data_IF_433786029016
#
_entry.id   IF_433786029016
#
_cell.length_a   1.000
_cell.length_b   1.000
_cell.length_c   1.000
_cell.angle_alpha   90.00
_cell.angle_beta   90.00
_cell.angle_gamma   90.00
#
_symmetry.space_group_name_H-M   'P 1'
#
loop_
_entity.id
_entity.type
_entity.pdbx_description
1 polymer ?
#
# COMPACT_ATOMS: atom_id res chain seq x y z
N UNK A 1 1.72 -13.54 7.69
CA UNK A 1 0.72 -13.22 9.09
C UNK A 1 1.26 -11.94 9.85
N UNK A 2 2.42 -11.47 9.69
CA UNK A 2 2.67 -9.85 10.25
C UNK A 2 1.73 -9.14 9.86
N UNK A 3 1.90 -8.35 8.73
CA UNK A 3 1.62 -7.89 7.70
C UNK A 3 -0.18 -7.64 7.61
N UNK A 4 -0.78 -8.84 7.83
CA UNK A 4 -2.50 -8.92 7.92
C UNK A 4 -2.69 -8.54 9.47
N UNK A 5 -1.63 -8.96 10.87
CA UNK A 5 -1.66 -8.58 11.58
C UNK A 5 -1.69 -6.55 11.89
N UNK A 6 -1.13 -6.19 10.64
CA UNK A 6 -0.75 -4.48 10.91
C UNK A 6 -2.37 -4.09 10.75
N UNK A 7 -2.64 -4.40 9.69
CA UNK A 7 -4.07 -4.15 9.19
C UNK A 7 -5.11 -4.18 10.30
N UNK A 8 -5.10 -4.70 11.35
CA UNK A 8 -6.12 -5.04 12.53
C UNK A 8 -5.67 -4.39 13.35
N UNK A 9 -4.35 -4.08 13.81
CA UNK A 9 -3.44 -3.11 14.80
C UNK A 9 -3.92 -1.48 13.95
N UNK A 10 -3.93 -1.00 12.93
CA UNK A 10 -4.17 -0.18 12.62
C UNK A 10 -5.93 0.10 12.68
N UNK A 11 -6.99 -0.94 12.66
CA UNK A 11 -8.35 -0.68 12.81
C UNK A 11 -8.55 -0.76 14.49
N UNK A 12 -7.91 -0.81 15.10
CA UNK A 12 -8.30 -1.05 16.66
C UNK A 12 -7.03 0.33 17.38
N UNK A 13 -6.17 0.83 16.67
CA UNK A 13 -5.77 1.65 17.15
C UNK A 13 -6.44 3.57 17.03
N UNK A 14 -7.43 2.93 15.31
CA UNK A 14 -7.98 3.78 15.11
C UNK A 14 -9.28 4.59 15.73
N UNK A 15 -9.45 3.30 16.62
CA UNK A 15 -10.94 3.53 17.78
C UNK A 15 -10.06 3.74 18.77
N UNK A 16 -9.01 3.39 19.18
CA UNK A 16 -8.49 3.25 21.00
C UNK A 16 -8.24 5.47 20.79
N UNK A 17 -7.66 5.71 19.76
CA UNK A 17 -6.43 7.40 19.69
C UNK A 17 -7.62 8.07 18.87
N UNK A 18 -9.24 7.72 18.40
CA UNK A 18 -9.89 8.91 17.92
C UNK A 18 -10.18 9.96 18.73
N UNK A 19 -10.45 9.87 20.15
CA UNK A 19 -10.70 10.69 20.87
C UNK A 19 -9.73 11.53 21.57
N UNK A 20 -8.57 11.25 20.95
CA UNK A 20 -7.28 12.29 20.91
C UNK A 20 -7.21 13.16 19.18
N UNK A 21 -8.07 12.88 18.63
CA UNK A 21 -8.07 13.51 17.30
C UNK A 21 -6.80 12.70 16.51
N UNK A 22 -6.25 11.90 16.73
CA UNK A 22 -4.91 10.98 15.71
C UNK A 22 -5.94 10.08 15.24
N UNK A 23 -5.76 9.71 13.68
CA UNK A 23 -6.25 8.94 12.63
C UNK A 23 -5.03 8.32 12.51
N UNK A 24 -5.50 7.05 12.15
CA UNK A 24 -4.64 5.88 11.78
C UNK A 24 -4.99 5.37 10.27
N UNK A 25 -4.37 5.09 9.52
CA UNK A 25 -4.99 4.28 7.98
C UNK A 25 -3.61 3.30 8.08
N UNK A 26 -3.09 2.66 7.12
CA UNK A 26 -2.10 2.22 6.59
C UNK A 26 -2.44 2.01 4.88
N UNK A 27 -1.39 1.76 4.31
CA UNK A 27 -1.21 1.83 3.03
C UNK A 27 -0.86 0.52 2.77
N UNK A 28 -1.01 -0.09 1.73
CA UNK A 28 -0.89 -1.21 0.99
C UNK A 28 -0.16 -1.31 -0.45
N UNK A 29 0.83 -1.05 -0.37
CA UNK A 29 1.44 -1.37 -1.94
C UNK A 29 2.11 -2.61 -2.34
N UNK A 30 1.73 -2.52 -4.10
CA UNK A 30 2.84 -3.95 -4.37
C UNK A 30 3.85 -3.61 -4.27
N UNK A 31 4.64 -4.30 -5.57
CA UNK A 31 5.94 -4.60 -5.84
C UNK A 31 6.15 -3.28 -6.10
N UNK A 32 6.92 -2.50 -5.16
CA UNK A 32 7.86 -1.11 -5.34
C UNK A 32 9.06 -1.68 -5.74
N UNK A 33 9.58 -0.88 -6.39
CA UNK A 33 11.24 -0.76 -6.70
C UNK A 33 12.22 0.18 -5.49
N UNK A 34 12.86 -0.84 -5.44
CA UNK A 34 13.53 -0.30 -4.14
C UNK A 34 15.35 -0.94 -4.82
N UNK A 35 16.02 -0.82 -4.22
CA UNK A 35 17.33 -0.70 -4.59
C UNK A 35 17.75 -2.64 -3.95
N UNK A 36 16.55 -2.82 -2.80
CA UNK A 36 16.75 -4.19 -2.31
C UNK A 36 16.79 -5.26 -3.16
N UNK A 37 15.55 -4.63 -4.53
CA UNK A 37 15.06 -6.06 -5.12
C UNK A 37 14.69 -5.54 -6.58
N UNK A 38 15.87 -4.52 -7.12
CA UNK A 38 15.62 -3.85 -8.04
C UNK A 38 16.24 -5.08 -9.40
N UNK A 39 17.45 -6.24 -8.78
CA UNK A 39 17.87 -6.50 -9.49
C UNK A 39 16.93 -8.24 -10.00
N UNK A 40 15.99 -8.55 -8.69
CA UNK A 40 15.34 -9.30 -9.07
C UNK A 40 13.81 -9.26 -10.26
N UNK A 41 13.27 -7.88 -9.66
CA UNK A 41 12.37 -7.41 -10.51
C UNK A 41 12.78 -7.17 -11.90
N UNK A 42 13.76 -6.83 -12.75
CA UNK A 42 14.84 -6.85 -13.84
C UNK A 42 14.85 -7.99 -14.41
N UNK A 43 14.76 -9.08 -13.74
CA UNK A 43 15.28 -10.67 -14.28
C UNK A 43 14.11 -10.96 -15.10
N UNK A 44 13.95 -12.16 -15.60
CA UNK A 44 13.09 -12.82 -16.29
C UNK A 44 11.89 -13.42 -15.44
N UNK A 45 12.04 -13.80 -14.17
CA UNK A 45 11.23 -14.10 -13.10
C UNK A 45 10.64 -12.83 -12.68
N UNK A 46 10.89 -11.62 -12.54
CA UNK A 46 10.59 -10.33 -12.14
C UNK A 46 9.58 -9.96 -13.72
N UNK A 47 10.06 -10.20 -14.63
CA UNK A 47 9.59 -9.92 -15.95
C UNK A 47 7.86 -10.91 -15.72
N UNK A 48 7.96 -11.99 -15.47
CA UNK A 48 6.89 -13.02 -15.56
C UNK A 48 5.88 -12.84 -14.35
N UNK A 49 6.16 -11.76 -13.09
CA UNK A 49 5.54 -11.66 -12.28
C UNK A 49 4.79 -10.20 -12.58
N UNK A 50 5.54 -9.10 -13.34
CA UNK A 50 5.21 -7.93 -13.91
C UNK A 50 3.87 -8.22 -14.94
N UNK A 51 3.77 -9.52 -15.72
CA UNK A 51 2.90 -10.49 -16.55
C UNK A 51 1.53 -10.52 -16.01
N UNK A 52 1.74 -11.06 -14.06
CA UNK A 52 0.57 -11.11 -13.65
C UNK A 52 -0.11 -9.85 -12.79
N UNK A 53 0.22 -8.82 -13.08
CA UNK A 53 -0.11 -7.21 -12.43
C UNK A 53 -0.98 -6.54 -13.36
N UNK A 54 -2.22 -6.41 -13.12
CA UNK A 54 -2.86 -5.85 -14.83
C UNK A 54 -2.45 -4.86 -14.98
N UNK A 55 -2.14 -3.73 -14.75
CA UNK A 55 -1.06 -2.26 -14.99
C UNK A 55 -0.05 -2.98 -15.80
N UNK A 56 0.84 -4.13 -15.85
CA UNK A 56 1.79 -4.68 -16.10
C UNK A 56 3.15 -3.56 -16.03
N UNK A 57 3.43 -2.84 -14.81
CA UNK A 57 3.77 -1.78 -14.32
C UNK A 57 4.11 -2.42 -12.92
N UNK A 58 5.41 -2.13 -12.15
CA UNK A 58 5.93 -2.19 -11.15
C UNK A 58 5.88 -0.70 -10.02
N UNK A 59 5.38 -0.58 -9.24
CA UNK A 59 5.39 0.90 -8.59
C UNK A 59 6.77 1.09 -8.42
N UNK A 60 6.99 2.52 -8.69
CA UNK A 60 7.75 3.62 -8.17
C UNK A 60 7.68 4.13 -6.74
N UNK A 61 8.88 4.70 -6.15
CA UNK A 61 8.12 5.17 -4.70
C UNK A 61 7.65 6.52 -4.56
N UNK A 62 7.52 6.74 -5.80
CA UNK A 62 6.87 8.33 -5.86
C UNK A 62 5.34 8.29 -6.64
N UNK A 63 4.85 6.92 -6.85
CA UNK A 63 3.21 6.41 -6.96
C UNK A 63 2.72 6.41 -5.19
N UNK A 64 3.24 6.23 -4.03
CA UNK A 64 3.06 6.55 -2.68
C UNK A 64 2.98 7.90 -2.72
N UNK A 65 3.37 8.95 -3.14
CA UNK A 65 3.38 10.59 -2.90
C UNK A 65 1.77 10.88 -2.63
N UNK A 66 0.88 10.49 -3.79
CA UNK A 66 -0.77 11.06 -3.84
C UNK A 66 -1.53 10.40 -2.14
N UNK A 67 -1.60 8.82 -2.03
CA UNK A 67 -1.43 7.98 -0.74
C UNK A 67 -1.20 8.76 0.15
N UNK A 68 0.37 9.00 0.31
CA UNK A 68 1.11 9.57 1.81
C UNK A 68 -0.04 10.80 2.02
N UNK A 69 -0.07 12.01 0.73
CA UNK A 69 -0.55 12.97 1.18
C UNK A 69 -1.58 13.23 1.68
N UNK A 70 -2.32 12.26 0.89
CA UNK A 70 -3.92 12.50 0.96
C UNK A 70 -3.71 12.12 2.75
N UNK A 71 -3.82 11.10 3.32
CA UNK A 71 -3.54 10.47 4.49
C UNK A 71 -2.79 11.17 5.52
N UNK A 72 -1.56 12.27 5.34
CA UNK A 72 -1.36 13.21 6.15
C UNK A 72 -1.83 14.38 5.87
N UNK A 73 -2.78 14.97 5.41
CA UNK A 73 -3.17 16.27 5.45
C UNK A 73 -4.40 16.26 5.82
N UNK A 74 -5.28 17.61 5.30
CA UNK A 74 -7.10 17.87 5.96
C UNK A 74 -7.51 17.20 4.81
N UNK A 75 -7.23 16.82 3.57
CA UNK A 75 -7.89 16.33 2.39
C UNK A 75 -8.54 14.45 3.13
N UNK A 76 -7.36 14.29 3.72
CA UNK A 76 -7.85 12.62 4.58
C UNK A 76 -8.34 12.47 5.88
N UNK A 77 -8.86 14.06 6.15
CA UNK A 77 -9.49 14.10 7.65
C UNK A 77 -10.90 13.48 8.10
N UNK A 78 -11.55 12.94 7.06
CA UNK A 78 -12.65 12.07 7.59
C UNK A 78 -12.32 10.03 7.78
N UNK A 79 -10.98 10.02 7.17
CA UNK A 79 -9.85 8.64 7.53
C UNK A 79 -9.84 8.44 8.39
N UNK A 80 -10.02 7.26 8.82
CA UNK A 80 -9.22 7.18 10.27
C UNK A 80 -9.77 4.67 10.24
N UNK A 81 -8.97 4.50 10.16
CA UNK A 81 -8.83 3.05 10.11
C UNK A 81 -9.05 2.43 8.64
N UNK A 82 -8.86 2.99 7.76
CA UNK A 82 -8.72 2.66 6.52
C UNK A 82 -7.78 2.13 5.69
N UNK A 83 -7.72 1.22 4.95
CA UNK A 83 -6.92 0.68 4.28
C UNK A 83 -6.87 1.41 2.67
N UNK A 84 -5.38 2.00 2.39
CA UNK A 84 -5.71 1.81 1.17
C UNK A 84 -4.60 1.00 -0.13
N UNK A 85 -4.97 0.26 -0.46
CA UNK A 85 -4.22 -0.31 -1.71
C UNK A 85 -3.83 0.31 -2.96
N UNK A 86 -2.55 0.41 -3.65
CA UNK A 86 -1.71 1.12 -4.36
C UNK A 86 -0.50 0.06 -5.45
N UNK A 87 -1.18 -0.58 -5.82
CA UNK A 87 -0.56 -2.14 -6.38
C UNK A 87 -1.12 -2.81 -8.28
N UNK A 88 -1.52 -1.68 -8.48
CA UNK A 88 -1.77 -1.60 -10.13
C UNK A 88 -2.86 -3.13 -10.07
N UNK A 89 -3.74 -2.60 -9.38
CA UNK A 89 -5.06 -3.89 -9.47
C UNK A 89 -4.31 -5.71 -9.07
N UNK A 90 -2.96 -5.36 -8.43
CA UNK A 90 -2.73 -7.14 -8.49
C UNK A 90 -3.45 -8.24 -7.25
N UNK A 91 -3.60 -7.25 -6.22
CA UNK A 91 -4.22 -7.86 -5.10
C UNK A 91 -6.03 -8.79 -5.87
N UNK A 92 -6.74 -7.60 -6.50
CA UNK A 92 -7.72 -8.31 -7.33
C UNK A 92 -7.61 -8.89 -8.44
N UNK A 93 -6.21 -9.45 -8.92
CA UNK A 93 -6.48 -10.21 -9.73
C UNK A 93 -6.23 -11.30 -9.82
N UNK A 94 -7.44 -11.62 -10.16
CA UNK A 94 -8.29 -13.20 -10.03
C UNK A 94 -7.87 -13.85 -11.23
N UNK A 95 -7.30 -13.56 -12.48
CA UNK A 95 -6.66 -14.64 -13.71
C UNK A 95 -5.08 -14.27 -13.49
#
# INVERSE_FOLDING_TARGET
>A
ISKAGVIQVTKTMALELARYQIRVNAILPGYVITDLNREFLQSELGEKLRMRIPSRRFNEPHDLDGPILLLASAAGQGMSGSTLVVDGAHLVSSL
#
